data_IF_429863553175
#
_entry.id   IF_429863553175
#
_cell.length_a   1.000
_cell.length_b   1.000
_cell.length_c   1.000
_cell.angle_alpha   90.00
_cell.angle_beta   90.00
_cell.angle_gamma   90.00
#
_symmetry.space_group_name_H-M   'P 1'
#
loop_
_entity.id
_entity.type
_entity.pdbx_description
1 polymer ?
#
# COMPACT_ATOMS: atom_id res chain seq x y z
N UNK A 1 -28.84 11.31 -3.96
CA UNK A 1 -27.14 11.66 -4.46
C UNK A 1 -27.05 11.02 -5.13
N UNK A 2 -26.50 12.36 -6.10
CA UNK A 2 -25.99 11.84 -7.76
C UNK A 2 -23.84 11.23 -6.70
N UNK A 3 -24.14 10.13 -7.07
CA UNK A 3 -22.79 9.24 -6.55
C UNK A 3 -22.44 9.51 -7.82
N UNK A 4 -20.89 9.85 -7.85
CA UNK A 4 -19.65 10.11 -8.90
C UNK A 4 -19.44 8.49 -9.13
N UNK A 5 -19.00 8.23 -10.48
CA UNK A 5 -18.74 7.07 -10.62
C UNK A 5 -17.39 6.15 -9.90
N UNK A 6 -16.63 7.35 -9.32
CA UNK A 6 -15.79 6.52 -8.07
C UNK A 6 -16.22 6.18 -6.88
N UNK A 7 -17.22 6.48 -6.14
CA UNK A 7 -18.06 6.31 -5.35
C UNK A 7 -18.70 5.18 -5.22
N UNK A 8 -19.61 4.84 -6.73
CA UNK A 8 -19.90 3.64 -7.14
C UNK A 8 -19.07 2.32 -7.12
N UNK A 9 -17.72 2.67 -7.38
CA UNK A 9 -16.90 1.76 -7.23
C UNK A 9 -16.20 1.61 -6.27
N UNK A 10 -16.32 2.45 -5.28
CA UNK A 10 -15.94 2.13 -3.45
C UNK A 10 -17.00 1.88 -2.96
N UNK A 11 -17.99 1.18 -3.32
CA UNK A 11 -18.87 0.39 -3.19
C UNK A 11 -19.07 -0.56 -3.44
N UNK A 12 -19.08 -0.91 -5.15
CA UNK A 12 -19.35 -1.86 -5.24
C UNK A 12 -18.28 -2.91 -5.66
N UNK A 13 -17.07 -2.45 -6.06
CA UNK A 13 -15.70 -3.42 -6.08
C UNK A 13 -15.52 -4.81 -5.24
N UNK A 14 -15.37 -5.92 -5.42
CA UNK A 14 -15.38 -6.96 -4.46
C UNK A 14 -14.07 -7.17 -4.30
N UNK A 15 -13.14 -7.14 -4.78
CA UNK A 15 -11.80 -6.81 -4.51
C UNK A 15 -11.35 -5.81 -3.61
N UNK A 16 -10.61 -5.51 -2.58
CA UNK A 16 -9.94 -4.51 -1.76
C UNK A 16 -8.66 -4.37 -1.93
N UNK A 17 -7.92 -5.77 -2.05
CA UNK A 17 -6.27 -5.59 -2.43
C UNK A 17 -6.26 -7.37 -2.71
N UNK A 18 -5.29 -7.73 -2.17
CA UNK A 18 -4.83 -9.21 -2.56
C UNK A 18 -5.46 -10.55 -1.05
N UNK A 19 -6.53 -10.31 -0.81
CA UNK A 19 -6.93 -11.48 0.13
C UNK A 19 -7.90 -12.15 -0.94
N UNK A 20 -8.49 -13.18 -0.19
CA UNK A 20 -9.18 -14.29 -0.58
C UNK A 20 -10.90 -13.74 -0.89
N UNK A 21 -10.78 -14.01 -2.29
CA UNK A 21 -12.76 -13.40 -2.46
C UNK A 21 -13.31 -14.04 -1.79
N UNK A 22 -13.97 -13.74 -1.08
CA UNK A 22 -15.32 -14.04 -0.28
C UNK A 22 -16.57 -13.19 -0.67
N UNK A 23 -17.74 -13.80 -0.75
CA UNK A 23 -18.63 -12.60 -0.66
C UNK A 23 -19.39 -12.21 0.76
N UNK A 24 -18.60 -11.64 0.54
CA UNK A 24 -18.74 -10.63 2.20
C UNK A 24 -19.78 -10.10 2.28
N UNK A 25 -19.85 -8.36 1.39
CA UNK A 25 -21.26 -8.30 1.35
C UNK A 25 -22.62 -8.78 2.00
N UNK A 26 -23.16 -9.93 1.32
CA UNK A 26 -24.22 -10.48 1.70
C UNK A 26 -24.06 -10.97 3.07
N UNK A 27 -22.90 -11.45 3.41
CA UNK A 27 -22.63 -12.02 5.10
C UNK A 27 -22.44 -10.80 6.18
N UNK A 28 -22.19 -9.84 5.56
CA UNK A 28 -22.38 -8.76 6.88
C UNK A 28 -23.83 -7.69 6.74
N UNK A 29 -23.95 -7.94 5.59
CA UNK A 29 -25.10 -7.40 5.37
C UNK A 29 -26.66 -7.92 6.35
N UNK A 30 -26.10 -8.98 6.89
CA UNK A 30 -27.16 -9.77 8.13
C UNK A 30 -26.43 -9.56 9.59
N UNK A 31 -25.27 -9.23 9.68
CA UNK A 31 -24.76 -8.78 10.90
C UNK A 31 -25.48 -7.92 11.95
N UNK A 32 -26.03 -6.72 11.07
CA UNK A 32 -26.57 -5.73 11.78
C UNK A 32 -27.71 -5.62 11.86
N UNK A 33 -28.59 -4.49 12.52
CA UNK A 33 -29.99 -4.03 12.85
C UNK A 33 -29.89 -2.98 11.62
N UNK A 34 -30.67 -2.70 11.36
CA UNK A 34 -31.15 -1.62 10.79
C UNK A 34 -30.51 -0.14 11.09
N UNK A 35 -30.82 0.01 12.50
CA UNK A 35 -30.70 1.12 13.40
C UNK A 35 -29.08 1.09 13.53
N UNK A 36 -28.48 0.12 13.38
CA UNK A 36 -26.95 0.02 13.64
C UNK A 36 -26.70 0.62 12.14
N UNK A 37 -26.77 -0.05 11.03
CA UNK A 37 -26.12 0.25 9.70
C UNK A 37 -26.94 1.80 9.57
N UNK A 38 -27.74 2.26 9.72
CA UNK A 38 -28.18 3.68 9.73
C UNK A 38 -27.38 4.91 10.78
N UNK A 39 -26.83 4.16 12.03
CA UNK A 39 -25.88 4.69 12.70
C UNK A 39 -25.02 5.43 11.54
N UNK A 40 -24.41 3.58 11.22
CA UNK A 40 -22.89 3.94 10.60
C UNK A 40 -22.79 4.64 9.43
N UNK A 41 -23.58 4.67 8.73
CA UNK A 41 -24.14 5.26 7.08
C UNK A 41 -23.96 6.95 7.79
N UNK A 42 -24.04 7.60 9.03
CA UNK A 42 -24.53 8.64 9.04
C UNK A 42 -23.41 9.17 9.32
N UNK A 43 -22.75 8.52 10.44
CA UNK A 43 -21.81 8.62 11.50
C UNK A 43 -20.76 7.26 11.23
N UNK A 44 -19.90 7.21 9.86
CA UNK A 44 -19.03 6.35 9.35
C UNK A 44 -17.68 5.97 10.52
N UNK A 45 -17.28 7.05 11.37
CA UNK A 45 -16.59 6.94 12.36
C UNK A 45 -16.63 5.83 13.69
N UNK A 46 -18.17 5.88 13.74
CA UNK A 46 -18.57 4.83 14.67
C UNK A 46 -18.55 3.38 14.01
N UNK A 47 -18.35 3.16 12.89
CA UNK A 47 -17.64 1.69 12.33
C UNK A 47 -16.67 1.72 12.63
N UNK A 48 -15.31 2.50 12.56
CA UNK A 48 -13.94 2.63 12.52
C UNK A 48 -13.97 1.88 14.43
N UNK A 49 -14.65 2.96 15.10
CA UNK A 49 -15.06 2.34 16.69
C UNK A 49 -15.11 1.23 17.31
N UNK A 50 -16.13 0.93 16.18
CA UNK A 50 -16.86 -0.48 16.62
C UNK A 50 -15.68 -1.74 16.25
N UNK A 51 -14.92 -1.53 14.99
CA UNK A 51 -13.89 -2.58 14.54
C UNK A 51 -12.55 -2.23 15.82
N UNK A 52 -12.26 -1.23 15.60
CA UNK A 52 -11.35 -1.26 17.32
C UNK A 52 -11.31 -1.77 18.14
N UNK A 53 -12.36 -1.90 18.58
CA UNK A 53 -13.33 -2.33 20.25
C UNK A 53 -13.44 -4.36 20.01
N UNK A 54 -14.10 -4.31 18.81
CA UNK A 54 -14.18 -5.60 18.37
C UNK A 54 -13.57 -6.96 17.71
N UNK A 55 -12.32 -6.01 17.35
CA UNK A 55 -10.93 -6.94 16.68
C UNK A 55 -9.73 -6.65 17.05
N UNK A 56 -9.66 -7.87 17.73
CA UNK A 56 -7.72 -7.90 18.73
C UNK A 56 -6.75 -7.62 17.62
N UNK A 57 -5.98 -6.95 17.62
CA UNK A 57 -4.96 -6.99 16.66
C UNK A 57 -3.47 -8.04 17.18
N UNK A 58 -3.39 -9.06 16.53
CA UNK A 58 -2.01 -9.77 16.85
C UNK A 58 -1.23 -9.88 15.11
N UNK A 59 0.27 -8.95 15.52
CA UNK A 59 0.93 -8.68 14.41
C UNK A 59 2.07 -10.18 14.07
N UNK A 60 2.42 -11.21 15.68
CA UNK A 60 2.89 -12.35 15.63
C UNK A 60 2.76 -13.70 15.22
N UNK A 61 1.37 -13.75 14.96
CA UNK A 61 0.76 -15.12 14.53
C UNK A 61 0.29 -14.87 13.06
N UNK A 62 0.58 -13.92 12.22
CA UNK A 62 0.68 -13.80 11.10
C UNK A 62 1.61 -13.48 10.44
N UNK A 63 2.93 -13.71 10.79
CA UNK A 63 4.35 -13.45 10.44
C UNK A 63 4.57 -13.07 9.03
N UNK A 64 3.69 -14.25 8.30
CA UNK A 64 4.24 -13.82 6.59
C UNK A 64 2.83 -12.75 6.05
N UNK A 65 2.71 -12.41 6.50
CA UNK A 65 0.94 -11.22 6.19
C UNK A 65 0.17 -11.99 5.12
N UNK A 66 -0.10 -12.93 5.20
CA UNK A 66 -0.88 -13.27 4.14
C UNK A 66 -2.77 -12.89 4.71
N UNK A 67 -3.30 -11.84 3.65
CA UNK A 67 -4.32 -11.39 4.33
C UNK A 67 -5.50 -12.01 5.19
N UNK A 68 -6.21 -11.75 5.68
CA UNK A 68 -7.07 -13.06 6.62
C UNK A 68 -8.55 -12.54 5.65
N UNK A 69 -9.68 -13.33 5.43
CA UNK A 69 -10.44 -13.06 4.53
C UNK A 69 -11.62 -12.19 5.39
N UNK A 70 -11.96 -11.25 4.79
CA UNK A 70 -13.14 -9.84 6.24
C UNK A 70 -14.05 -11.20 6.54
N UNK A 71 -14.50 -12.49 6.24
CA UNK A 71 -15.21 -13.27 6.88
C UNK A 71 -14.54 -14.30 8.06
N UNK A 72 -13.11 -14.06 8.16
CA UNK A 72 -12.34 -15.12 8.76
C UNK A 72 -11.99 -14.08 9.85
N UNK A 73 -11.76 -12.62 9.56
CA UNK A 73 -12.10 -11.89 10.95
C UNK A 73 -12.41 -12.00 11.31
N UNK A 74 -13.99 -11.67 11.18
CA UNK A 74 -15.13 -11.34 11.62
C UNK A 74 -15.64 -12.77 12.66
N UNK A 75 -15.48 -14.18 12.35
CA UNK A 75 -15.46 -15.09 13.00
C UNK A 75 -14.04 -15.45 14.20
N UNK A 76 -12.97 -14.76 13.71
CA UNK A 76 -11.62 -14.98 15.08
C UNK A 76 -11.37 -13.82 15.51
N UNK A 77 -12.43 -12.42 15.29
CA UNK A 77 -12.17 -11.24 15.89
C UNK A 77 -10.61 -11.05 16.66
N UNK A 78 -9.70 -11.55 15.71
CA UNK A 78 -8.28 -11.29 15.50
C UNK A 78 -7.60 -11.27 14.60
N UNK A 79 -6.59 -10.54 14.16
CA UNK A 79 -6.12 -10.11 12.79
C UNK A 79 -5.07 -9.29 12.95
N UNK A 80 -3.84 -8.96 11.75
CA UNK A 80 -3.46 -8.10 11.77
C UNK A 80 -3.55 -7.16 11.19
N UNK A 81 -2.59 -6.23 11.39
CA UNK A 81 -3.49 -4.42 10.74
C UNK A 81 -3.80 -4.73 9.62
N UNK A 82 -2.67 -5.13 8.57
CA UNK A 82 -3.41 -5.27 6.84
C UNK A 82 -4.60 -5.80 6.89
N UNK A 83 -5.18 -6.90 7.23
CA UNK A 83 -6.38 -8.17 7.55
C UNK A 83 -7.10 -7.26 8.30
N UNK A 84 -7.15 -6.56 9.46
CA UNK A 84 -8.09 -5.66 9.88
C UNK A 84 -8.52 -4.26 9.36
N UNK A 85 -7.73 -3.74 8.18
CA UNK A 85 -7.89 -3.06 7.59
C UNK A 85 -8.78 -3.02 6.41
N UNK A 86 -8.36 -4.50 5.31
CA UNK A 86 -8.98 -4.90 4.57
C UNK A 86 -10.44 -5.11 4.90
N UNK A 87 -10.57 -5.76 6.18
CA UNK A 87 -12.11 -6.18 7.10
C UNK A 87 -12.68 -4.58 7.15
N UNK A 88 -11.99 -3.96 7.39
CA UNK A 88 -12.59 -2.64 7.59
C UNK A 88 -13.43 -2.04 6.40
N UNK A 89 -12.57 -1.99 5.30
CA UNK A 89 -13.34 -1.63 3.98
C UNK A 89 -14.27 -2.19 3.21
N UNK A 90 -14.00 -4.09 3.52
CA UNK A 90 -15.41 -4.58 3.23
C UNK A 90 -16.76 -4.52 4.06
N UNK A 91 -16.56 -4.52 5.86
CA UNK A 91 -17.48 -3.86 6.27
C UNK A 91 -17.98 -2.46 5.69
N UNK A 92 -17.50 -1.66 5.83
CA UNK A 92 -18.06 -0.29 5.23
C UNK A 92 -18.76 -0.61 4.15
N UNK A 93 -17.73 -1.25 2.69
CA UNK A 93 -19.02 -1.76 1.52
C UNK A 93 -19.87 -2.29 1.52
N UNK A 94 -20.38 -3.30 2.56
CA UNK A 94 -21.24 -4.28 2.80
C UNK A 94 -22.44 -3.32 3.34
N UNK A 95 -22.30 -2.32 3.80
CA UNK A 95 -22.84 -1.05 4.77
C UNK A 95 -23.58 -0.10 3.46
N UNK A 96 -22.89 0.02 2.30
CA UNK A 96 -23.35 1.19 1.61
C UNK A 96 -21.91 2.31 1.90
N UNK A 97 -21.59 2.28 2.56
CA UNK A 97 -20.44 3.47 2.85
C UNK A 97 -19.15 3.01 1.94
N UNK A 98 -18.73 4.29 0.92
CA UNK A 98 -17.73 4.32 0.23
C UNK A 98 -16.73 3.95 0.84
N UNK A 99 -15.67 3.20 0.65
CA UNK A 99 -14.75 2.49 1.18
C UNK A 99 -13.17 2.16 -0.07
N UNK A 100 -11.85 2.47 0.30
CA UNK A 100 -10.84 2.15 -0.36
C UNK A 100 -9.85 2.24 0.48
N UNK A 101 -9.02 1.12 0.06
CA UNK A 101 -7.65 0.82 0.54
C UNK A 101 -6.63 1.56 -0.92
N UNK A 102 -6.12 2.23 -0.67
CA UNK A 102 -5.54 2.86 -1.66
C UNK A 102 -4.02 2.22 -1.79
N UNK A 103 -3.66 1.57 -3.37
CA UNK A 103 -2.66 0.55 -3.34
C UNK A 103 -0.97 1.11 -3.31
N UNK A 104 -1.81 2.05 -3.01
CA UNK A 104 -0.09 3.03 -3.17
C UNK A 104 0.66 2.55 -1.81
N UNK A 105 -0.42 3.19 -0.76
CA UNK A 105 0.73 2.86 0.53
C UNK A 105 -0.26 2.42 1.65
N UNK A 106 -1.43 1.51 0.88
CA UNK A 106 -2.40 0.80 1.72
C UNK A 106 -3.12 1.55 2.88
N UNK A 107 -2.96 2.67 2.83
CA UNK A 107 -3.70 3.75 3.43
C UNK A 107 -5.63 3.77 3.25
N UNK A 108 -6.53 3.25 3.99
CA UNK A 108 -7.58 3.22 4.30
C UNK A 108 -8.65 4.37 4.54
N UNK A 109 -9.58 4.55 3.58
CA UNK A 109 -10.30 6.06 4.00
C UNK A 109 -11.74 5.38 3.39
N UNK A 110 -12.85 6.39 3.91
CA UNK A 110 -14.23 6.47 3.56
C UNK A 110 -14.72 7.28 3.51
N UNK A 111 -15.64 7.40 2.39
CA UNK A 111 -16.63 8.58 1.93
C UNK A 111 -17.44 9.47 3.29
N UNK A 112 -16.99 10.42 3.60
CA UNK A 112 -17.95 11.15 4.63
C UNK A 112 -19.25 11.64 4.07
N UNK A 113 -20.75 11.64 4.92
CA UNK A 113 -22.01 11.87 4.80
C UNK A 113 -21.76 13.50 4.56
N UNK A 114 -20.64 14.05 5.12
CA UNK A 114 -20.74 15.46 4.72
C UNK A 114 -20.12 15.99 4.14
N UNK A 115 -20.04 16.36 2.70
CA UNK A 115 -20.06 17.27 1.27
C UNK A 115 -18.68 18.25 2.35
N UNK A 116 -17.14 18.53 1.38
CA UNK A 116 -16.30 19.70 1.95
C UNK A 116 -17.11 20.68 1.91
N UNK A 117 -16.58 22.13 1.62
CA UNK A 117 -16.81 23.57 1.73
C UNK A 117 -17.06 23.95 0.49
N UNK A 118 -16.81 23.07 -0.70
CA UNK A 118 -17.08 23.40 -1.89
C UNK A 118 -18.43 22.98 -2.49
N UNK A 119 -18.74 21.64 -1.71
CA UNK A 119 -19.84 20.76 -1.61
C UNK A 119 -19.23 19.28 -2.44
N UNK A 120 -18.22 18.77 -2.55
CA UNK A 120 -17.98 17.81 -3.05
C UNK A 120 -17.39 16.81 -2.12
N UNK A 121 -17.25 15.04 -2.44
CA UNK A 121 -17.36 14.35 -1.70
C UNK A 121 -15.98 13.96 -1.12
N UNK A 122 -15.95 14.31 0.68
CA UNK A 122 -14.71 14.07 1.14
C UNK A 122 -14.57 12.83 1.79
N UNK A 123 -13.41 12.73 1.07
CA UNK A 123 -13.16 11.26 2.18
C UNK A 123 -12.27 11.49 3.06
N UNK A 124 -12.11 10.67 4.33
CA UNK A 124 -11.55 10.35 5.63
C UNK A 124 -10.23 9.24 5.62
N UNK A 125 -9.56 10.21 6.06
CA UNK A 125 -8.05 8.39 6.14
C UNK A 125 -9.15 7.99 7.52
N UNK A 126 -8.71 6.93 7.76
CA UNK A 126 -8.66 5.66 8.99
C UNK A 126 -7.39 5.80 9.54
N UNK A 127 -7.20 5.53 10.70
CA UNK A 127 -5.97 5.41 11.20
C UNK A 127 -6.35 4.79 12.29
N UNK A 128 -6.23 3.26 12.35
CA UNK A 128 -6.40 2.70 13.99
C UNK A 128 -5.95 2.98 14.52
N UNK A 129 -4.77 3.03 14.60
CA UNK A 129 -3.47 3.28 15.73
C UNK A 129 -2.86 4.84 16.35
N UNK A 130 -4.00 5.54 16.36
CA UNK A 130 -4.19 6.72 16.44
C UNK A 130 -4.04 6.88 17.56
N UNK A 131 -2.67 7.38 18.50
CA UNK A 131 -2.24 7.48 19.81
C UNK A 131 -1.94 8.96 19.35
N UNK A 132 -2.67 9.78 19.55
CA UNK A 132 -3.18 11.56 19.94
C UNK A 132 -1.67 12.17 18.25
N UNK A 133 -2.47 12.59 17.49
CA UNK A 133 -2.42 13.49 16.33
C UNK A 133 -0.70 14.26 16.14
N UNK A 134 0.18 12.29 15.86
CA UNK A 134 1.31 13.19 15.24
C UNK A 134 0.93 13.20 13.87
N UNK A 135 0.40 14.27 12.73
CA UNK A 135 0.14 14.35 11.55
C UNK A 135 1.31 13.50 11.12
N UNK A 136 1.29 12.52 10.37
CA UNK A 136 2.25 11.68 9.20
C UNK A 136 3.02 12.41 8.55
N UNK A 137 4.17 13.09 9.24
CA UNK A 137 4.58 13.87 8.19
C UNK A 137 5.14 13.49 6.74
N UNK A 138 4.74 13.65 5.73
CA UNK A 138 5.14 13.30 4.54
C UNK A 138 6.49 13.84 4.01
N UNK A 139 7.29 13.60 3.36
CA UNK A 139 8.73 13.13 2.45
C UNK A 139 8.11 13.65 0.90
N UNK A 140 9.13 13.97 -0.05
CA UNK A 140 9.33 14.25 -1.12
C UNK A 140 10.28 13.21 -1.83
N UNK A 141 10.17 12.13 -2.44
CA UNK A 141 11.63 11.96 -2.80
C UNK A 141 11.55 12.00 -4.74
N UNK A 142 12.63 12.09 -5.32
CA UNK A 142 12.92 12.52 -6.18
C UNK A 142 14.64 11.47 -6.56
N UNK A 143 13.96 10.69 -8.05
CA UNK A 143 15.24 10.05 -8.79
C UNK A 143 16.56 10.47 -9.07
N UNK A 144 17.68 10.35 -8.80
CA UNK A 144 18.68 11.00 -9.69
C UNK A 144 19.69 9.98 -9.97
N UNK A 145 20.18 10.34 -10.96
CA UNK A 145 21.41 9.50 -12.07
C UNK A 145 22.48 10.25 -12.25
N UNK A 146 23.94 10.01 -11.78
CA UNK A 146 25.10 10.68 -12.07
C UNK A 146 24.73 12.76 -11.44
N UNK A 147 23.98 12.56 -10.16
CA UNK A 147 23.93 13.94 -9.87
C UNK A 147 22.60 14.66 -10.30
N UNK A 148 22.28 14.52 -11.25
CA UNK A 148 20.94 14.73 -12.50
C UNK A 148 19.87 14.29 -12.11
N UNK A 149 18.41 15.09 -11.80
CA UNK A 149 17.43 14.57 -11.67
C UNK A 149 16.87 13.90 -13.13
N UNK A 150 16.09 11.99 -12.88
CA UNK A 150 15.62 11.55 -13.93
C UNK A 150 14.98 12.44 -14.68
N UNK A 151 14.94 12.34 -15.86
CA UNK A 151 13.42 13.14 -16.73
C UNK A 151 12.10 12.22 -16.64
N UNK A 152 10.81 12.96 -15.97
CA UNK A 152 9.57 12.44 -16.35
C UNK A 152 9.20 11.44 -17.12
N UNK A 153 9.93 10.86 -18.36
CA UNK A 153 9.57 10.47 -19.34
C UNK A 153 10.66 9.55 -19.90
N UNK A 154 11.74 9.58 -19.02
CA UNK A 154 12.78 8.47 -18.73
C UNK A 154 12.07 6.98 -18.58
N UNK A 155 11.95 6.11 -19.70
CA UNK A 155 11.53 4.77 -19.97
C UNK A 155 12.55 3.84 -19.26
N UNK A 156 13.74 4.30 -18.63
CA UNK A 156 14.67 3.34 -17.82
C UNK A 156 13.90 3.28 -16.37
N UNK A 157 13.12 4.24 -15.81
CA UNK A 157 12.00 3.97 -15.06
C UNK A 157 10.89 3.89 -14.66
N UNK A 158 10.89 1.86 -14.46
CA UNK A 158 9.23 1.50 -14.80
C UNK A 158 9.53 0.69 -13.38
N UNK A 159 8.26 0.91 -12.85
CA UNK A 159 7.91 0.62 -11.37
C UNK A 159 7.76 -1.31 -11.80
N UNK A 160 8.17 -2.00 -10.80
CA UNK A 160 7.59 -3.44 -11.32
C UNK A 160 8.67 -4.36 -11.89
N UNK A 161 9.16 -3.09 -13.57
CA UNK A 161 10.24 -3.56 -14.41
C UNK A 161 11.82 -3.55 -14.47
N UNK A 162 11.61 -2.27 -13.99
CA UNK A 162 13.07 -1.81 -13.38
C UNK A 162 13.52 -1.24 -11.97
N UNK A 163 12.22 -1.11 -10.91
CA UNK A 163 12.40 -0.55 -9.45
C UNK A 163 11.10 -1.17 -9.17
N UNK A 164 11.33 -1.37 -7.52
CA UNK A 164 10.46 -1.71 -6.45
C UNK A 164 11.21 -0.26 -5.63
N UNK A 165 9.59 -0.04 -4.84
CA UNK A 165 9.99 0.77 -3.55
C UNK A 165 9.54 -0.10 -2.39
N UNK A 166 10.69 -0.25 -1.22
CA UNK A 166 9.91 -0.51 0.57
C UNK A 166 9.90 0.39 1.17
N UNK A 167 8.84 -0.13 2.36
CA UNK A 167 9.10 0.80 3.16
C UNK A 167 9.32 -0.25 4.40
N UNK A 168 10.68 0.01 5.40
CA UNK A 168 10.52 -0.45 6.38
C UNK A 168 10.02 -0.34 7.54
N UNK A 169 9.36 -1.05 8.26
CA UNK A 169 8.44 -0.78 9.25
C UNK A 169 8.92 -2.42 10.34
N UNK A 170 9.60 -1.53 11.40
CA UNK A 170 9.55 -2.77 12.15
C UNK A 170 10.71 -3.70 11.81
N UNK A 171 12.07 -3.38 10.99
CA UNK A 171 12.62 -4.20 10.37
C UNK A 171 12.11 -5.12 9.11
N UNK A 172 10.58 -4.89 9.10
CA UNK A 172 10.66 -5.70 7.48
C UNK A 172 9.69 -4.40 6.67
N UNK A 173 10.64 -5.09 5.07
CA UNK A 173 9.96 -4.44 4.01
C UNK A 173 8.49 -4.81 3.19
N UNK A 174 7.71 -3.65 3.83
CA UNK A 174 6.60 -3.62 2.54
C UNK A 174 6.42 -2.79 1.59
N UNK A 175 6.00 -3.69 0.93
CA UNK A 175 5.87 -2.96 -0.49
C UNK A 175 5.11 -1.91 -1.06
N UNK A 176 5.68 -0.76 -1.33
CA UNK A 176 4.99 0.36 -2.38
C UNK A 176 4.05 -0.07 -3.46
N UNK A 177 2.86 -0.06 -3.63
CA UNK A 177 2.52 -0.43 -5.03
C UNK A 177 2.62 1.11 -5.81
N UNK A 178 3.51 1.56 -6.95
CA UNK A 178 2.90 2.37 -7.62
C UNK A 178 2.68 2.41 -9.14
N UNK A 179 1.80 1.94 -9.10
CA UNK A 179 1.01 1.12 -10.11
C UNK A 179 0.82 2.85 -11.36
N UNK A 180 0.52 1.93 -12.46
CA UNK A 180 0.28 3.03 -13.72
C UNK A 180 -0.71 4.11 -13.79
N UNK A 181 -1.49 3.76 -12.82
CA UNK A 181 -2.58 5.22 -12.43
C UNK A 181 -1.97 6.47 -11.80
N UNK A 182 -0.46 6.24 -11.36
CA UNK A 182 0.39 7.23 -10.27
C UNK A 182 1.65 7.43 -10.60
N UNK A 183 1.48 8.18 -12.26
CA UNK A 183 2.60 8.67 -13.16
C UNK A 183 3.99 8.90 -12.46
N UNK A 184 3.76 9.89 -11.43
CA UNK A 184 4.18 10.98 -10.60
C UNK A 184 5.06 10.16 -9.37
N UNK A 185 4.87 8.55 -9.19
CA UNK A 185 5.52 7.61 -8.46
C UNK A 185 6.67 7.05 -8.82
N UNK A 186 7.12 7.25 -10.23
CA UNK A 186 7.95 6.63 -11.08
C UNK A 186 8.92 7.43 -11.03
N UNK A 187 9.39 8.81 -10.60
CA UNK A 187 10.94 9.20 -10.89
C UNK A 187 10.43 10.23 -9.65
N UNK A 188 9.84 10.87 -8.75
CA UNK A 188 9.15 11.37 -7.82
C UNK A 188 7.80 11.33 -7.36
N UNK A 189 7.95 11.08 -6.18
CA UNK A 189 6.58 10.33 -5.20
C UNK A 189 6.56 11.43 -3.96
N UNK A 190 5.54 11.24 -3.05
CA UNK A 190 5.39 11.50 -1.58
C UNK A 190 4.97 10.64 -1.01
N UNK A 191 5.66 10.17 -0.12
CA UNK A 191 5.25 9.14 0.79
C UNK A 191 5.53 9.42 2.57
N UNK A 192 5.37 8.75 3.49
CA UNK A 192 5.03 9.23 4.59
C UNK A 192 6.46 8.95 5.02
N UNK A 193 7.23 9.57 5.99
CA UNK A 193 8.43 9.79 6.60
C UNK A 193 9.00 8.86 6.55
N UNK A 194 10.24 8.53 6.81
CA UNK A 194 10.92 6.99 7.28
C UNK A 194 11.68 6.41 6.50
N UNK A 195 12.26 5.10 6.74
CA UNK A 195 13.38 3.83 5.85
C UNK A 195 12.89 3.48 4.94
N UNK A 196 13.67 3.66 3.92
CA UNK A 196 13.09 2.69 2.66
C UNK A 196 14.15 2.09 1.69
N UNK A 197 13.78 0.71 1.55
CA UNK A 197 14.43 0.21 0.30
C UNK A 197 14.11 0.62 -1.09
N UNK A 198 14.74 0.80 -2.25
CA UNK A 198 15.06 1.05 -3.48
C UNK A 198 15.41 -0.35 -3.94
N UNK A 199 14.97 -1.03 -4.99
CA UNK A 199 15.30 -2.07 -5.44
C UNK A 199 15.53 -1.82 -6.98
N UNK A 200 16.39 -1.40 -7.57
CA UNK A 200 16.27 -1.71 -9.29
C UNK A 200 16.90 -2.95 -9.69
N UNK A 201 16.86 -3.01 -10.69
CA UNK A 201 17.19 -4.23 -11.35
C UNK A 201 16.97 -4.25 -13.03
N UNK A 202 17.53 -5.31 -13.79
CA UNK A 202 17.39 -5.13 -14.80
C UNK A 202 17.04 -6.63 -15.17
N UNK A 203 16.37 -7.83 -15.94
CA UNK A 203 16.15 -9.25 -16.17
C UNK A 203 16.99 -9.08 -17.65
N UNK A 204 17.93 -10.19 -17.27
CA UNK A 204 18.76 -10.60 -18.64
C UNK A 204 18.30 -11.45 -20.00
N UNK A 205 18.55 -11.46 -20.69
CA UNK A 205 18.02 -12.70 -21.86
C UNK A 205 18.33 -13.72 -21.23
N UNK A 206 19.12 -14.19 -20.28
CA UNK A 206 19.30 -15.57 -19.65
C UNK A 206 17.87 -15.99 -19.18
N UNK A 207 17.18 -15.08 -18.07
CA UNK A 207 16.18 -15.09 -17.28
C UNK A 207 17.09 -14.70 -15.89
N UNK A 208 17.91 -14.03 -16.12
CA UNK A 208 18.89 -13.81 -14.78
C UNK A 208 18.60 -12.66 -14.28
N UNK A 209 18.36 -12.28 -12.86
CA UNK A 209 18.04 -10.91 -13.28
C UNK A 209 19.03 -10.23 -12.23
N UNK A 210 19.63 -9.14 -12.46
CA UNK A 210 20.49 -8.08 -11.49
C UNK A 210 19.83 -7.16 -10.91
N UNK A 211 19.86 -7.53 -9.91
CA UNK A 211 19.84 -6.38 -8.92
C UNK A 211 20.23 -5.57 -7.77
N UNK A 212 20.23 -4.13 -7.56
CA UNK A 212 20.70 -3.31 -6.52
C UNK A 212 19.88 -3.04 -5.70
N UNK A 213 20.00 -2.80 -4.12
CA UNK A 213 19.35 -2.91 -2.93
C UNK A 213 20.03 -1.36 -2.48
N UNK A 214 19.36 -0.23 -2.42
CA UNK A 214 19.72 0.81 -2.18
C UNK A 214 19.02 1.24 -0.64
N UNK A 215 18.99 1.70 0.37
CA UNK A 215 18.57 2.25 1.22
C UNK A 215 18.81 4.19 0.79
N UNK A 216 17.47 4.59 1.82
CA UNK A 216 17.33 5.93 2.11
C UNK A 216 16.24 6.35 3.36
N UNK A 217 16.29 7.16 3.42
CA UNK A 217 15.56 8.43 4.56
C UNK A 217 14.76 8.90 3.74
N UNK A 218 13.52 9.49 4.10
CA UNK A 218 12.64 10.24 3.39
C UNK A 218 11.74 10.96 4.83
N UNK A 219 12.65 11.98 5.24
CA UNK A 219 12.48 13.15 6.08
C UNK A 219 10.91 13.89 5.98
N UNK A 220 10.49 14.30 7.20
CA UNK A 220 9.62 15.24 6.97
C UNK A 220 10.38 16.38 6.01
N UNK A 221 9.22 17.27 5.33
CA UNK A 221 9.03 18.59 4.75
C UNK A 221 8.88 19.62 6.07
N UNK A 222 10.32 20.53 6.18
CA UNK A 222 10.52 21.68 6.59
C UNK A 222 9.05 22.53 6.59
N UNK A 223 8.84 22.94 4.88
CA UNK A 223 8.29 23.81 4.76
C UNK A 223 7.26 23.47 3.58
N UNK A 224 5.83 23.76 4.06
CA UNK A 224 4.65 23.27 2.97
C UNK A 224 4.43 23.86 1.70
N UNK A 225 5.07 25.21 1.82
CA UNK A 225 5.01 26.32 0.69
C UNK A 225 6.43 25.87 -0.30
N UNK A 226 7.53 25.26 0.28
CA UNK A 226 8.73 25.16 -0.49
C UNK A 226 9.26 24.00 -0.21
N UNK A 227 8.61 22.62 -0.53
CA UNK A 227 8.44 21.27 -0.56
C UNK A 227 10.53 21.24 -1.23
N UNK A 228 11.09 20.47 -0.80
CA UNK A 228 11.86 19.79 -1.05
C UNK A 228 12.50 18.15 -1.04
N UNK A 229 12.99 17.94 -2.43
CA UNK A 229 12.62 16.57 -2.51
C UNK A 229 14.23 16.11 -2.10
N UNK A 230 13.56 14.75 -1.38
CA UNK A 230 15.12 13.99 -0.94
C UNK A 230 15.65 13.62 -2.60
N UNK A 231 16.96 13.25 -2.38
CA UNK A 231 17.47 12.80 -3.75
C UNK A 231 18.16 11.67 -3.18
N UNK A 232 17.24 10.42 -4.52
CA UNK A 232 17.11 8.96 -4.06
C UNK A 232 18.11 8.56 -5.64
N UNK A 233 19.28 8.51 -4.89
CA UNK A 233 20.34 7.91 -6.01
C UNK A 233 19.61 6.17 -7.05
N UNK A 234 19.61 6.39 -8.13
CA UNK A 234 18.72 5.48 -9.13
C UNK A 234 20.20 5.14 -9.91
N UNK A 235 20.29 3.93 -9.93
CA UNK A 235 21.30 3.39 -10.60
C UNK A 235 20.80 1.95 -11.46
N UNK A 236 20.51 2.17 -12.64
CA UNK A 236 20.24 0.23 -13.74
C UNK A 236 21.94 0.41 -13.49
N UNK A 237 22.29 -0.79 -13.80
CA UNK A 237 23.39 -1.83 -13.76
C UNK A 237 24.27 -1.12 -15.33
N UNK A 238 25.35 -1.15 -15.43
CA UNK A 238 25.82 -0.84 -16.18
C UNK A 238 27.19 -2.08 -16.50
N UNK A 239 27.25 -2.59 -18.16
CA UNK A 239 28.51 -3.08 -18.32
C UNK A 239 29.64 -3.03 -17.09
N UNK A 240 30.13 -4.23 -16.35
CA UNK A 240 31.41 -4.14 -16.11
C UNK A 240 31.26 -3.90 -14.67
N UNK A 241 30.20 -3.57 -13.65
CA UNK A 241 30.08 -3.79 -12.27
C UNK A 241 30.08 -5.39 -12.11
N UNK A 242 30.71 -5.78 -10.68
CA UNK A 242 31.10 -6.87 -10.03
C UNK A 242 29.70 -7.47 -9.53
N UNK A 243 28.91 -8.72 -9.70
CA UNK A 243 27.92 -9.22 -9.40
C UNK A 243 28.15 -10.30 -8.57
N UNK A 244 27.38 -10.44 -7.84
CA UNK A 244 27.47 -11.67 -7.04
C UNK A 244 25.58 -12.71 -7.52
N UNK A 245 25.54 -13.41 -8.46
CA UNK A 245 25.04 -14.16 -8.12
C UNK A 245 24.51 -14.96 -6.85
N UNK A 246 23.30 -14.43 -6.92
CA UNK A 246 22.33 -15.17 -5.60
C UNK A 246 22.02 -16.78 -5.80
N UNK A 247 21.41 -16.62 -7.31
CA UNK A 247 21.08 -18.02 -7.82
C UNK A 247 20.69 -17.62 -9.04
N UNK A 248 20.11 -18.46 -9.38
CA UNK A 248 19.56 -19.04 -10.19
C UNK A 248 17.74 -19.11 -10.63
N UNK A 249 17.02 -18.81 -10.85
CA UNK A 249 15.64 -19.30 -10.88
C UNK A 249 14.65 -19.86 -12.29
N UNK A 250 14.27 -20.69 -12.26
CA UNK A 250 13.69 -21.71 -13.51
C UNK A 250 12.36 -20.91 -13.54
N UNK A 251 11.62 -20.63 -14.84
CA UNK A 251 10.52 -20.19 -14.85
C UNK A 251 9.64 -21.47 -14.41
N UNK A 252 9.78 -22.91 -14.34
CA UNK A 252 8.59 -23.95 -13.89
C UNK A 252 8.60 -24.00 -12.62
N UNK A 253 9.25 -23.33 -11.63
CA UNK A 253 9.71 -24.16 -10.57
C UNK A 253 9.94 -22.70 -9.40
N UNK A 254 8.84 -22.10 -9.24
CA UNK A 254 8.95 -20.73 -8.25
C UNK A 254 9.75 -21.07 -6.98
N UNK A 255 10.01 -22.25 -6.48
CA UNK A 255 10.54 -22.62 -5.46
C UNK A 255 11.82 -24.05 -5.32
N UNK A 256 12.31 -23.59 -6.20
CA UNK A 256 13.18 -24.67 -6.37
C UNK A 256 14.34 -24.22 -5.82
N UNK A 257 15.09 -24.53 -4.99
CA UNK A 257 16.64 -23.62 -4.87
C UNK A 257 17.55 -24.25 -5.98
N UNK A 258 18.46 -23.67 -6.44
CA UNK A 258 19.70 -24.08 -7.76
C UNK A 258 20.56 -24.22 -6.72
N UNK A 259 21.24 -25.56 -7.04
CA UNK A 259 22.49 -25.39 -6.81
C UNK A 259 23.35 -24.73 -7.46
N UNK A 260 24.27 -24.24 -6.47
CA UNK A 260 25.34 -23.77 -7.01
C UNK A 260 25.49 -22.05 -6.64
N UNK A 261 25.67 -21.84 -5.57
CA UNK A 261 25.69 -20.32 -5.54
C UNK A 261 27.43 -20.24 -6.20
N UNK A 262 27.68 -19.36 -6.91
CA UNK A 262 29.06 -19.54 -7.54
C UNK A 262 29.54 -18.01 -7.64
N UNK A 263 30.31 -17.41 -7.20
CA UNK A 263 31.19 -16.45 -7.97
C UNK A 263 31.72 -16.13 -8.85
N UNK A 264 31.14 -15.17 -9.76
CA UNK A 264 31.44 -15.33 -11.35
C UNK A 264 32.43 -13.79 -11.83
#
# INVERSE_FOLDING_TARGET
MDASVGDIYDILAPRISTEVLTPYKSFFQSKFSETEIDTFRNHPQALVEWVNRNITIDEENNFLRIPISPEGVWRAKVADSFSRDIFFVALARSLNIAADMRKMDGRISYMDPEKDEWGDNRYVEVDFDKQEEVEASRGIYRFYEDGKAIARDDKRVKYYNKFTISRLREGRPELISCDEEHPELRYIGTLDTGYYLLVTGARLADGGVLARISSFVLPAQKDEFKPVATKVPYHLRESGEKVAVIGNFNSESLFAPVEGIGEK
#
